data_IF_865550363658
#
_entry.id   IF_865550363658
#
_cell.length_a   1.000
_cell.length_b   1.000
_cell.length_c   1.000
_cell.angle_alpha   90.00
_cell.angle_beta   90.00
_cell.angle_gamma   90.00
#
_symmetry.space_group_name_H-M   'P 1'
#
loop_
_entity.id
_entity.type
_entity.pdbx_description
1 polymer ?
#
# COMPACT_ATOMS: atom_id res chain seq x y z
N UNK A 1 -7.33 10.34 18.07
CA UNK A 1 -6.91 9.09 17.07
C UNK A 1 -5.68 8.94 17.16
N UNK A 2 -4.99 7.95 17.65
CA UNK A 2 -3.68 7.04 17.59
C UNK A 2 -3.47 6.97 16.04
N UNK A 3 -2.38 7.77 15.73
CA UNK A 3 -2.22 7.72 14.14
C UNK A 3 -1.52 6.14 13.83
N UNK A 4 -2.08 5.50 13.21
CA UNK A 4 -1.47 3.82 13.21
C UNK A 4 -0.29 4.55 12.04
N UNK A 5 0.99 3.88 12.83
CA UNK A 5 2.07 4.44 11.95
C UNK A 5 2.24 3.83 10.41
N UNK A 6 1.64 2.70 10.42
CA UNK A 6 1.51 1.85 9.12
C UNK A 6 0.27 2.17 8.24
N UNK A 7 -0.41 3.33 8.33
CA UNK A 7 -1.48 3.79 7.75
C UNK A 7 -1.24 5.12 6.86
N UNK A 8 -1.61 4.75 5.96
CA UNK A 8 -0.76 6.04 4.46
C UNK A 8 -2.25 6.03 3.93
N UNK A 9 -2.57 7.87 3.57
CA UNK A 9 -3.80 8.54 2.84
C UNK A 9 -2.84 9.09 1.60
N UNK A 10 -3.14 8.47 0.71
CA UNK A 10 -3.08 8.73 -0.91
C UNK A 10 -3.64 10.04 -1.14
N UNK A 11 -2.36 10.51 -1.58
CA UNK A 11 -3.22 12.14 -2.58
C UNK A 11 -4.10 11.67 -3.32
N UNK A 12 -4.67 12.72 -3.85
CA UNK A 12 -5.74 12.66 -5.37
C UNK A 12 -5.17 11.31 -6.09
N UNK A 13 -5.67 10.93 -6.96
CA UNK A 13 -4.70 9.87 -7.75
C UNK A 13 -6.47 9.27 -8.48
N UNK A 14 -5.49 8.38 -9.77
CA UNK A 14 -6.74 7.32 -10.33
C UNK A 14 -6.68 6.57 -10.14
N UNK A 15 -7.40 5.50 -9.32
CA UNK A 15 -8.23 4.35 -9.71
C UNK A 15 -8.15 3.94 -11.22
N UNK A 16 -7.99 2.53 -10.87
CA UNK A 16 -7.94 1.28 -12.57
C UNK A 16 -8.04 -0.02 -11.31
N UNK A 17 -9.03 -0.69 -12.56
CA UNK A 17 -9.11 -2.19 -12.17
C UNK A 17 -9.59 -2.32 -10.61
N UNK A 18 -10.51 -1.31 -10.76
CA UNK A 18 -11.43 -1.57 -9.38
C UNK A 18 -11.96 -2.80 -9.01
N UNK A 19 -12.22 -3.48 -7.79
CA UNK A 19 -12.92 -4.62 -7.25
C UNK A 19 -13.17 -3.88 -5.69
N UNK A 20 -14.19 -3.18 -6.03
CA UNK A 20 -14.53 -2.52 -4.66
C UNK A 20 -15.85 -2.74 -4.01
N UNK A 21 -16.52 -3.09 -4.79
CA UNK A 21 -17.58 -3.71 -4.26
C UNK A 21 -18.58 -4.89 -4.66
N UNK A 22 -17.49 -5.79 -5.28
CA UNK A 22 -17.23 -7.46 -5.28
C UNK A 22 -15.81 -7.75 -4.99
N UNK A 23 -15.42 -8.29 -4.58
CA UNK A 23 -14.41 -9.01 -4.78
C UNK A 23 -13.72 -10.24 -5.83
N UNK A 24 -12.52 -9.69 -6.45
CA UNK A 24 -12.10 -10.62 -7.76
C UNK A 24 -11.29 -11.52 -7.24
N UNK A 25 -10.68 -12.58 -8.22
CA UNK A 25 -9.36 -13.29 -7.82
C UNK A 25 -9.13 -13.11 -9.41
N UNK A 26 -7.67 -13.19 -9.28
CA UNK A 26 -6.28 -13.32 -9.78
C UNK A 26 -5.64 -14.52 -9.66
N UNK A 27 -5.51 -15.77 -10.90
CA UNK A 27 -4.67 -16.49 -11.14
C UNK A 27 -5.22 -17.77 -10.10
N UNK A 28 -6.30 -17.36 -10.17
CA UNK A 28 -7.25 -18.70 -9.19
C UNK A 28 -6.94 -18.66 -7.88
N UNK A 29 -6.42 -17.44 -7.38
CA UNK A 29 -6.10 -17.26 -5.60
C UNK A 29 -7.54 -16.68 -5.24
N UNK A 30 -7.46 -16.78 -3.72
CA UNK A 30 -8.97 -16.32 -3.30
C UNK A 30 -9.27 -15.06 -3.42
N UNK A 31 -10.48 -14.43 -3.90
CA UNK A 31 -11.11 -13.20 -3.88
C UNK A 31 -10.28 -12.38 -2.72
N UNK A 32 -10.33 -11.29 -3.07
CA UNK A 32 -10.18 -9.81 -2.40
C UNK A 32 -10.46 -9.19 -3.31
N UNK A 33 -10.97 -7.95 -2.27
CA UNK A 33 -11.52 -6.43 -2.68
C UNK A 33 -10.11 -5.84 -3.72
N UNK A 34 -9.87 -5.44 -4.49
CA UNK A 34 -8.35 -4.69 -4.86
C UNK A 34 -8.52 -3.61 -5.39
N UNK A 35 -7.63 -2.90 -6.34
CA UNK A 35 -7.65 -1.80 -7.02
C UNK A 35 -6.28 -1.22 -6.85
N UNK A 36 -5.71 -0.53 -8.18
CA UNK A 36 -4.77 -0.26 -8.66
C UNK A 36 -4.46 1.05 -8.58
N UNK A 37 -3.82 1.97 -7.74
CA UNK A 37 -3.96 3.59 -7.53
C UNK A 37 -2.70 4.24 -8.69
N UNK A 38 -2.99 4.98 -9.44
CA UNK A 38 -1.78 5.22 -9.93
C UNK A 38 -1.66 6.60 -9.28
N UNK A 39 -0.79 6.88 -8.92
CA UNK A 39 -0.34 8.57 -8.35
C UNK A 39 1.23 9.06 -9.38
N UNK A 40 0.23 10.58 -9.25
CA UNK A 40 1.15 11.41 -9.80
C UNK A 40 3.05 11.40 -8.90
N UNK A 41 3.79 11.33 -10.45
CA UNK A 41 5.25 11.35 -9.92
C UNK A 41 5.82 12.84 -9.05
N UNK A 42 4.54 13.99 -9.19
CA UNK A 42 5.02 15.15 -8.91
C UNK A 42 4.44 15.42 -7.18
N UNK A 43 4.04 14.24 -6.49
CA UNK A 43 3.35 13.70 -5.42
C UNK A 43 4.29 13.25 -4.33
N UNK A 44 4.90 13.89 -3.03
CA UNK A 44 5.39 13.07 -2.21
C UNK A 44 4.65 12.09 -1.64
N UNK A 45 5.53 10.59 -2.11
CA UNK A 45 5.31 9.58 -1.72
C UNK A 45 5.92 9.07 -0.25
N UNK A 46 6.96 10.05 0.40
CA UNK A 46 7.65 9.67 1.48
C UNK A 46 6.91 9.11 2.69
N UNK A 47 5.84 9.64 2.83
CA UNK A 47 5.13 9.19 4.14
C UNK A 47 4.42 7.78 3.63
N UNK A 48 4.11 7.26 2.33
CA UNK A 48 3.72 6.26 1.90
C UNK A 48 5.14 5.23 2.27
N UNK A 49 6.02 5.92 1.88
CA UNK A 49 7.25 4.50 1.98
C UNK A 49 7.84 4.46 3.52
N UNK A 50 7.60 5.69 4.44
CA UNK A 50 7.57 5.28 5.90
C UNK A 50 6.56 4.24 6.55
N UNK A 51 5.48 4.53 6.19
CA UNK A 51 4.42 3.79 7.22
C UNK A 51 5.14 1.89 5.97
N UNK A 52 5.26 1.79 5.20
CA UNK A 52 5.61 0.55 4.53
C UNK A 52 7.12 -0.07 5.08
N UNK A 53 7.62 1.01 5.28
CA UNK A 53 9.07 0.66 6.26
C UNK A 53 8.68 0.35 7.29
N UNK A 54 7.95 0.55 8.16
CA UNK A 54 7.47 0.69 9.67
C UNK A 54 6.61 -1.00 9.35
N UNK A 55 5.66 -1.06 8.84
CA UNK A 55 4.77 -2.06 8.55
C UNK A 55 6.04 -3.53 8.24
N UNK A 56 6.50 -3.20 7.36
CA UNK A 56 7.56 -4.28 7.13
C UNK A 56 8.85 -4.38 8.21
N UNK A 57 8.91 -3.76 9.12
CA UNK A 57 9.74 -3.77 10.33
C UNK A 57 9.15 -4.33 11.37
N UNK A 58 7.89 -4.30 11.43
CA UNK A 58 6.35 -4.62 12.70
C UNK A 58 6.55 -6.28 12.00
N UNK A 59 6.28 -6.81 10.91
CA UNK A 59 6.00 -7.94 10.61
C UNK A 59 7.08 -8.70 10.51
N UNK A 60 8.55 -8.21 10.41
CA UNK A 60 9.91 -9.16 9.76
C UNK A 60 11.17 -8.75 10.39
N UNK A 61 11.02 -7.51 11.36
CA UNK A 61 12.42 -7.02 12.01
C UNK A 61 12.71 -6.15 11.11
N UNK A 62 13.69 -5.26 11.81
CA UNK A 62 15.03 -4.70 11.24
C UNK A 62 15.89 -4.52 10.14
N UNK A 63 15.84 -6.42 9.97
CA UNK A 63 16.85 -6.71 8.88
C UNK A 63 17.00 -6.73 7.61
N UNK A 64 15.42 -6.58 7.19
CA UNK A 64 14.75 -6.36 5.91
C UNK A 64 14.50 -4.95 5.28
N UNK A 65 15.02 -3.82 6.05
CA UNK A 65 15.30 -2.68 5.23
C UNK A 65 16.32 -2.39 4.56
N UNK A 66 17.44 -3.74 4.72
CA UNK A 66 18.72 -3.19 3.53
C UNK A 66 18.41 -3.84 2.14
N UNK A 67 16.99 -4.29 1.62
CA UNK A 67 16.95 -4.67 0.41
C UNK A 67 15.61 -3.53 -0.33
N UNK A 68 15.46 -3.09 0.69
CA UNK A 68 14.17 -1.97 0.22
C UNK A 68 14.58 -0.93 -0.88
N UNK A 69 15.72 -0.59 -0.98
CA UNK A 69 16.68 0.72 -1.34
C UNK A 69 15.80 0.94 -2.96
#
# INVERSE_FOLDING_TARGET
MTKDPTLYLTPACTLVYPSLFEPSSFKNEEPVYSGTFLISKSNDITPMREAVKTAATQKWGQQILNNMG
#
